data_IF_625606886303
#
_entry.id   IF_625606886303
#
_cell.length_a   1.000
_cell.length_b   1.000
_cell.length_c   1.000
_cell.angle_alpha   90.00
_cell.angle_beta   90.00
_cell.angle_gamma   90.00
#
_symmetry.space_group_name_H-M   'P 1'
#
loop_
_entity.id
_entity.type
_entity.pdbx_description
1 polymer ?
#
# COMPACT_ATOMS: atom_id res chain seq x y z
N UNK A 1 -24.90 -22.68 -60.38
CA UNK A 1 -24.35 -22.01 -59.62
C UNK A 1 -23.01 -21.24 -59.38
N UNK A 2 -22.87 -20.16 -59.55
CA UNK A 2 -23.18 -19.09 -59.04
C UNK A 2 -24.38 -18.95 -57.58
N UNK A 3 -23.89 -18.21 -57.16
CA UNK A 3 -23.45 -17.11 -57.02
C UNK A 3 -22.79 -16.56 -55.62
N UNK A 4 -21.64 -15.18 -55.63
CA UNK A 4 -21.33 -14.50 -55.14
C UNK A 4 -20.65 -14.52 -53.58
N UNK A 5 -20.14 -13.27 -52.61
CA UNK A 5 -19.61 -11.70 -53.27
C UNK A 5 -18.47 -11.99 -52.59
N UNK A 6 -17.36 -11.07 -53.14
CA UNK A 6 -16.00 -9.98 -52.56
C UNK A 6 -16.79 -9.37 -51.71
N UNK A 7 -16.16 -8.90 -50.79
CA UNK A 7 -16.46 -7.24 -50.19
C UNK A 7 -14.78 -6.43 -50.16
N UNK A 8 -14.58 -5.96 -50.77
CA UNK A 8 -13.55 -4.78 -50.82
C UNK A 8 -14.79 -3.81 -50.42
N UNK A 9 -14.22 -2.18 -49.70
CA UNK A 9 -13.91 -0.92 -50.05
C UNK A 9 -13.51 -0.47 -48.54
N UNK A 10 -13.37 0.79 -49.05
CA UNK A 10 -13.12 2.05 -47.78
C UNK A 10 -13.48 3.26 -48.86
N UNK A 11 -13.80 4.05 -47.48
CA UNK A 11 -14.31 5.57 -47.41
C UNK A 11 -14.34 6.23 -46.07
N UNK A 12 -13.74 6.80 -45.36
CA UNK A 12 -13.47 8.19 -45.77
C UNK A 12 -14.68 9.07 -45.85
N UNK A 13 -14.78 10.12 -45.10
CA UNK A 13 -15.56 11.28 -44.53
C UNK A 13 -15.34 12.18 -43.88
N UNK A 14 -15.18 13.48 -44.13
CA UNK A 14 -14.53 14.74 -43.28
C UNK A 14 -14.98 16.04 -44.59
N UNK A 15 -15.10 17.48 -43.98
CA UNK A 15 -15.02 18.18 -42.89
C UNK A 15 -16.51 18.70 -42.35
N UNK A 16 -17.47 19.99 -41.98
CA UNK A 16 -16.20 20.62 -41.58
C UNK A 16 -17.23 21.64 -39.75
N UNK A 17 -16.55 22.78 -39.47
CA UNK A 17 -15.77 24.12 -39.40
C UNK A 17 -15.81 24.94 -38.07
N UNK A 18 -14.53 25.60 -37.98
CA UNK A 18 -14.21 26.94 -37.36
C UNK A 18 -15.32 27.55 -36.71
N UNK A 19 -14.86 28.08 -35.43
CA UNK A 19 -14.60 29.66 -35.26
C UNK A 19 -13.08 29.70 -34.07
N UNK A 20 -12.63 30.72 -35.15
CA UNK A 20 -11.59 31.62 -33.65
C UNK A 20 -12.33 32.86 -32.92
N UNK A 21 -11.91 33.05 -31.22
CA UNK A 21 -12.73 34.07 -30.64
C UNK A 21 -11.66 34.63 -29.78
N UNK A 22 -10.43 35.17 -29.74
CA UNK A 22 -9.87 36.12 -29.14
C UNK A 22 -10.77 36.91 -28.21
N UNK A 23 -10.31 36.94 -26.92
CA UNK A 23 -9.83 38.19 -25.75
C UNK A 23 -9.06 37.85 -24.62
N UNK A 24 -7.93 38.59 -24.34
CA UNK A 24 -8.02 39.01 -22.90
C UNK A 24 -8.87 39.95 -22.40
N UNK A 25 -8.52 40.50 -21.49
CA UNK A 25 -7.37 41.30 -20.44
C UNK A 25 -7.75 41.13 -19.05
N UNK A 26 -6.34 41.25 -18.37
CA UNK A 26 -5.24 41.97 -17.18
C UNK A 26 -5.96 42.15 -16.00
N UNK A 27 -5.03 42.20 -14.99
CA UNK A 27 -5.08 42.78 -14.07
C UNK A 27 -6.00 42.95 -12.43
N UNK A 28 -5.48 42.11 -11.56
CA UNK A 28 -6.16 42.64 -9.88
C UNK A 28 -5.36 42.33 -9.22
N UNK A 29 -4.83 42.68 -8.59
CA UNK A 29 -3.79 42.85 -7.50
C UNK A 29 -4.36 42.81 -5.96
N UNK A 30 -3.95 41.62 -5.33
CA UNK A 30 -3.33 42.12 -4.25
C UNK A 30 -3.07 41.55 -2.95
N UNK A 31 -1.78 41.57 -2.10
CA UNK A 31 -1.47 40.40 -0.98
C UNK A 31 -1.84 41.06 0.10
N UNK A 32 -2.12 39.60 1.26
CA UNK A 32 -2.36 39.74 2.21
C UNK A 32 -1.92 38.40 2.93
N UNK A 33 -0.63 38.10 3.05
CA UNK A 33 0.09 36.98 3.74
C UNK A 33 -0.72 36.95 5.39
N UNK A 34 -1.29 35.21 5.13
CA UNK A 34 -0.89 34.73 7.28
C UNK A 34 -0.73 33.80 6.65
N UNK A 35 0.92 33.70 7.95
CA UNK A 35 1.37 32.79 8.03
C UNK A 35 1.33 31.34 8.90
N UNK A 36 1.90 30.57 8.68
CA UNK A 36 2.23 29.04 9.45
C UNK A 36 2.95 27.67 8.55
N UNK A 37 4.05 27.57 9.04
CA UNK A 37 4.23 26.28 8.89
C UNK A 37 4.72 26.61 7.01
N UNK A 38 6.05 25.80 6.85
CA UNK A 38 7.36 25.08 7.38
C UNK A 38 8.43 25.19 7.69
N UNK A 39 9.37 24.07 8.77
CA UNK A 39 10.51 24.24 8.56
C UNK A 39 11.65 23.68 7.47
N UNK A 40 11.61 24.79 6.33
CA UNK A 40 12.54 24.50 5.38
C UNK A 40 14.08 23.96 5.14
N UNK A 41 14.16 22.58 5.64
CA UNK A 41 15.28 21.84 5.65
C UNK A 41 15.84 21.88 4.11
N UNK A 42 17.07 22.19 3.94
CA UNK A 42 17.87 22.67 2.50
C UNK A 42 17.96 21.24 2.44
N UNK A 43 18.08 20.36 1.45
CA UNK A 43 18.85 19.07 0.72
C UNK A 43 18.96 19.58 -0.58
N UNK A 44 20.35 19.51 -1.13
CA UNK A 44 20.86 20.00 -1.79
C UNK A 44 20.86 18.79 -3.15
N UNK A 45 20.73 19.41 -4.29
CA UNK A 45 20.71 18.57 -5.84
C UNK A 45 21.93 17.75 -5.95
N UNK A 46 21.81 16.68 -6.75
CA UNK A 46 23.26 16.76 -7.37
C UNK A 46 22.75 16.23 -8.74
N UNK A 47 22.78 16.67 -9.86
CA UNK A 47 23.11 17.00 -10.97
C UNK A 47 23.08 15.78 -11.84
N UNK A 48 22.55 15.92 -13.15
CA UNK A 48 22.47 14.62 -14.64
C UNK A 48 23.41 14.32 -15.13
N UNK A 49 23.96 12.84 -14.75
CA UNK A 49 24.71 12.52 -15.99
C UNK A 49 24.34 11.40 -16.41
N UNK A 50 24.63 11.24 -17.87
CA UNK A 50 23.86 10.20 -18.50
C UNK A 50 24.66 8.84 -19.18
N UNK A 51 24.01 7.87 -20.03
CA UNK A 51 24.40 7.00 -21.37
C UNK A 51 24.64 5.70 -20.49
N UNK A 52 23.31 4.76 -20.71
CA UNK A 52 23.81 3.53 -21.11
C UNK A 52 24.34 2.83 -21.21
N UNK A 53 23.89 0.91 -20.32
CA UNK A 53 23.37 0.06 -21.08
C UNK A 53 22.65 -1.29 -20.41
N UNK A 54 21.81 -1.66 -20.75
CA UNK A 54 21.39 -2.97 -20.43
C UNK A 54 21.52 -3.42 -19.68
N UNK A 55 20.37 -3.29 -18.49
CA UNK A 55 19.53 -3.95 -17.71
C UNK A 55 18.10 -3.32 -18.05
N UNK A 56 16.68 -4.60 -17.21
CA UNK A 56 15.82 -3.54 -17.06
C UNK A 56 15.56 -2.94 -16.03
N UNK A 57 15.92 -1.57 -15.97
CA UNK A 57 16.13 -0.75 -14.88
C UNK A 57 14.69 -0.36 -14.73
N UNK A 58 14.12 -1.09 -13.88
CA UNK A 58 12.97 -0.59 -12.71
C UNK A 58 12.70 0.60 -12.50
N UNK A 59 12.18 1.62 -13.18
CA UNK A 59 12.28 3.01 -12.69
C UNK A 59 10.89 3.05 -11.97
N UNK A 60 11.37 3.54 -10.65
CA UNK A 60 10.42 3.62 -9.37
C UNK A 60 9.34 4.72 -10.35
N UNK A 61 7.98 4.11 -10.39
CA UNK A 61 6.92 5.20 -10.64
C UNK A 61 7.01 5.85 -9.42
N UNK A 62 6.49 7.34 -9.82
CA UNK A 62 6.26 8.25 -9.23
C UNK A 62 4.97 8.52 -8.30
N UNK A 63 5.66 8.05 -7.14
CA UNK A 63 3.90 7.40 -5.86
C UNK A 63 4.33 5.99 -5.36
N UNK A 64 5.35 5.04 -5.76
CA UNK A 64 5.45 3.86 -5.20
C UNK A 64 5.82 3.66 -3.85
N UNK A 65 5.07 2.91 -3.56
CA UNK A 65 4.90 2.85 -1.81
C UNK A 65 6.60 2.66 -1.36
N UNK A 66 7.06 2.73 -0.60
CA UNK A 66 8.55 2.62 -0.25
C UNK A 66 8.84 0.98 0.49
N UNK A 67 7.75 0.41 0.87
CA UNK A 67 7.52 -1.11 1.40
C UNK A 67 7.74 -1.67 0.01
N UNK A 68 6.37 -1.50 -0.79
CA UNK A 68 6.89 -1.87 -2.58
C UNK A 68 8.19 -2.29 -3.27
N UNK A 69 9.18 -0.39 -2.67
CA UNK A 69 9.80 -0.09 -3.65
C UNK A 69 11.11 -1.67 -3.13
N UNK A 70 11.28 -1.32 -1.63
CA UNK A 70 11.69 -2.05 -0.94
C UNK A 70 11.68 -4.07 -1.39
N UNK A 71 10.36 -4.21 -1.56
CA UNK A 71 10.38 -5.94 -1.71
C UNK A 71 10.54 -6.21 -3.31
N UNK A 72 10.09 -4.65 -4.18
CA UNK A 72 11.18 -5.05 -5.71
C UNK A 72 12.47 -4.99 -5.52
N UNK A 73 13.46 -4.45 -4.35
CA UNK A 73 14.44 -4.28 -4.60
C UNK A 73 15.38 -5.14 -4.32
N UNK A 74 14.06 -6.19 -4.04
CA UNK A 74 15.20 -7.40 -3.32
C UNK A 74 15.02 -9.26 -4.21
N UNK A 75 15.64 -10.01 -3.44
CA UNK A 75 15.49 -10.97 -4.18
C UNK A 75 14.15 -11.65 -4.39
N UNK A 76 13.43 -11.30 -3.82
CA UNK A 76 11.90 -11.92 -3.58
C UNK A 76 10.88 -10.74 -5.01
N UNK A 77 11.27 -10.38 -5.71
CA UNK A 77 10.38 -9.22 -6.18
C UNK A 77 9.08 -9.77 -7.11
N UNK A 78 9.39 -10.80 -7.72
CA UNK A 78 8.68 -11.97 -8.40
C UNK A 78 7.43 -12.42 -8.10
N UNK A 79 8.00 -13.42 -6.61
CA UNK A 79 6.41 -13.82 -5.89
C UNK A 79 5.62 -12.04 -4.85
N UNK A 80 6.58 -11.20 -4.99
CA UNK A 80 5.93 -10.34 -4.77
C UNK A 80 5.03 -9.62 -5.45
N UNK A 81 5.44 -9.25 -6.85
CA UNK A 81 4.08 -9.01 -7.45
C UNK A 81 3.68 -9.84 -8.26
N UNK A 82 3.67 -10.81 -7.78
CA UNK A 82 2.34 -12.31 -7.83
C UNK A 82 1.49 -11.85 -6.99
N UNK A 83 2.04 -11.59 -5.83
CA UNK A 83 1.12 -11.12 -4.38
C UNK A 83 0.24 -10.30 -4.70
N UNK A 84 0.94 -9.01 -4.91
CA UNK A 84 -0.03 -7.36 -5.48
C UNK A 84 -0.78 -7.80 -6.31
N UNK A 85 -0.34 -8.62 -8.00
CA UNK A 85 -1.61 -8.91 -8.59
C UNK A 85 -2.98 -9.73 -7.93
N UNK A 86 -2.10 -10.62 -6.97
CA UNK A 86 -3.27 -11.39 -6.60
C UNK A 86 -4.38 -10.39 -5.22
N UNK A 87 -3.77 -9.41 -4.66
CA UNK A 87 -4.46 -8.55 -3.95
C UNK A 87 -5.38 -7.84 -5.22
N UNK A 88 -5.07 -7.27 -6.21
CA UNK A 88 -5.71 -6.17 -6.91
C UNK A 88 -6.68 -6.83 -7.57
N UNK A 89 -6.98 -8.21 -7.72
CA UNK A 89 -7.78 -9.29 -8.06
C UNK A 89 -8.37 -9.64 -7.01
N UNK A 90 -8.48 -10.01 -6.07
CA UNK A 90 -9.22 -9.93 -4.98
C UNK A 90 -10.18 -9.05 -4.31
N UNK A 91 -9.49 -7.65 -4.64
CA UNK A 91 -10.43 -6.25 -4.28
C UNK A 91 -11.33 -6.16 -5.42
N UNK A 92 -11.21 -6.48 -6.63
CA UNK A 92 -11.42 -5.93 -8.01
C UNK A 92 -12.69 -7.39 -7.92
N UNK A 93 -12.89 -8.23 -7.38
CA UNK A 93 -13.79 -9.46 -7.01
C UNK A 93 -14.34 -9.28 -5.70
N UNK A 94 -13.83 -8.96 -4.86
CA UNK A 94 -14.62 -8.72 -3.16
C UNK A 94 -14.50 -10.22 -3.02
N UNK A 95 -13.55 -10.35 -3.21
CA UNK A 95 -12.67 -11.89 -2.21
C UNK A 95 -12.02 -11.94 -1.02
N UNK A 96 -12.17 -12.39 -0.16
CA UNK A 96 -11.46 -12.46 1.10
C UNK A 96 -9.62 -12.35 0.50
N UNK A 97 -8.91 -11.54 0.73
CA UNK A 97 -7.62 -11.35 0.29
C UNK A 97 -6.63 -12.52 1.13
N UNK A 98 -7.23 -12.53 2.66
CA UNK A 98 -6.60 -13.70 3.08
C UNK A 98 -6.71 -15.39 2.56
N UNK A 99 -8.01 -15.87 2.52
CA UNK A 99 -8.05 -17.40 1.74
C UNK A 99 -7.68 -17.08 0.25
N UNK A 100 -7.98 -16.11 -0.63
CA UNK A 100 -7.79 -16.08 -1.99
C UNK A 100 -6.17 -16.25 -2.31
N UNK A 101 -5.45 -15.27 -1.41
CA UNK A 101 -4.17 -15.16 -1.86
C UNK A 101 -3.27 -15.97 -1.03
N UNK A 102 -3.85 -16.85 0.43
CA UNK A 102 -3.04 -17.23 0.65
C UNK A 102 -1.58 -18.08 0.06
N UNK A 103 -1.86 -19.18 -0.67
CA UNK A 103 -0.78 -20.00 -1.26
C UNK A 103 0.33 -19.28 -1.61
N UNK A 104 -0.22 -17.68 -2.40
CA UNK A 104 0.78 -17.00 -2.87
C UNK A 104 1.91 -16.17 -1.84
N UNK A 105 1.16 -15.27 -0.91
CA UNK A 105 1.88 -15.15 -0.02
C UNK A 105 2.16 -16.22 0.82
N UNK A 106 2.29 -17.50 0.78
CA UNK A 106 3.19 -18.76 1.80
C UNK A 106 4.50 -18.74 0.29
N UNK A 107 4.25 -18.72 -0.72
CA UNK A 107 5.64 -18.40 -1.19
C UNK A 107 6.36 -17.26 -1.40
N UNK A 108 5.77 -16.18 -0.97
CA UNK A 108 6.07 -14.95 -0.58
C UNK A 108 7.18 -15.09 0.53
N UNK A 109 6.43 -15.33 1.63
CA UNK A 109 7.31 -16.01 2.84
C UNK A 109 8.13 -16.92 3.21
N UNK A 110 8.01 -17.92 2.11
CA UNK A 110 9.42 -18.88 1.85
C UNK A 110 10.26 -17.84 1.29
N UNK A 111 10.31 -17.74 0.34
CA UNK A 111 11.30 -16.36 -0.45
C UNK A 111 12.21 -15.63 0.39
N UNK A 112 11.65 -14.68 1.12
CA UNK A 112 11.82 -13.67 2.14
C UNK A 112 12.13 -14.20 3.40
N UNK A 113 12.20 -15.74 3.83
CA UNK A 113 12.95 -16.63 5.10
C UNK A 113 14.33 -17.35 4.51
N UNK A 114 14.23 -17.52 3.13
CA UNK A 114 15.91 -18.09 2.63
C UNK A 114 16.50 -16.74 2.12
N UNK A 115 16.14 -15.77 2.07
CA UNK A 115 16.34 -14.35 1.45
C UNK A 115 16.68 -13.43 3.08
N UNK A 116 16.67 -14.11 4.22
CA UNK A 116 15.96 -13.35 5.25
C UNK A 116 17.77 -12.66 5.89
N UNK A 117 18.33 -12.50 5.54
CA UNK A 117 19.51 -11.24 5.29
C UNK A 117 19.25 -10.25 4.86
N UNK A 118 18.27 -10.14 3.57
CA UNK A 118 17.63 -8.77 3.34
C UNK A 118 16.55 -7.92 3.59
N UNK A 119 15.87 -9.28 4.29
CA UNK A 119 14.34 -9.09 4.46
C UNK A 119 14.57 -8.77 5.95
N UNK A 120 15.65 -8.76 6.40
CA UNK A 120 15.68 -8.56 7.84
C UNK A 120 14.88 -7.16 8.90
N UNK A 121 15.15 -6.28 8.08
CA UNK A 121 14.15 -4.81 8.76
C UNK A 121 12.07 -5.19 8.78
N UNK A 122 11.76 -6.29 8.22
CA UNK A 122 10.37 -6.89 8.48
C UNK A 122 10.23 -7.55 8.89
N UNK A 123 11.34 -8.82 9.67
CA UNK A 123 11.28 -9.97 10.61
C UNK A 123 11.23 -9.37 11.77
N UNK A 124 12.01 -8.09 12.19
CA UNK A 124 12.58 -7.23 13.01
C UNK A 124 10.96 -6.65 13.48
N UNK A 125 10.51 -6.01 12.99
CA UNK A 125 8.85 -5.07 12.93
C UNK A 125 8.46 -6.16 13.58
N UNK A 126 7.74 -7.40 12.88
CA UNK A 126 6.51 -8.39 12.80
C UNK A 126 7.11 -8.88 14.29
N UNK A 127 8.30 -9.43 14.89
CA UNK A 127 8.63 -9.85 16.49
C UNK A 127 8.44 -9.01 16.91
N UNK A 128 8.76 -7.55 17.06
CA UNK A 128 8.48 -6.09 17.90
C UNK A 128 6.94 -5.93 18.02
N UNK A 129 6.34 -6.32 16.96
CA UNK A 129 4.62 -6.33 16.87
C UNK A 129 4.14 -7.29 17.72
N UNK A 130 4.46 -8.66 17.67
CA UNK A 130 4.08 -10.09 18.24
C UNK A 130 4.26 -9.50 19.88
N UNK A 131 5.29 -8.69 20.22
CA UNK A 131 6.41 -9.19 21.20
C UNK A 131 4.92 -7.78 22.36
N UNK A 132 4.63 -6.75 21.54
CA UNK A 132 3.20 -5.91 22.20
C UNK A 132 1.89 -6.17 22.24
N UNK A 133 1.84 -7.82 21.09
CA UNK A 133 0.73 -7.86 20.95
C UNK A 133 0.76 -9.18 22.37
N UNK A 134 1.21 -10.17 22.55
CA UNK A 134 1.82 -10.84 23.62
C UNK A 134 1.90 -9.81 25.04
N UNK A 135 1.95 -8.99 25.67
CA UNK A 135 2.38 -8.32 26.67
C UNK A 135 0.84 -7.36 26.53
N UNK A 136 0.19 -6.92 25.79
CA UNK A 136 -0.85 -6.34 26.27
C UNK A 136 -1.88 -7.37 26.29
N UNK A 137 -1.94 -8.58 25.90
CA UNK A 137 -2.76 -10.00 26.28
C UNK A 137 -2.86 -10.45 27.33
N UNK A 138 -1.25 -10.47 28.29
CA UNK A 138 -0.98 -10.83 29.29
C UNK A 138 -1.17 -9.54 30.22
N UNK A 139 -1.27 -8.09 30.15
CA UNK A 139 -1.62 -7.30 30.80
C UNK A 139 -3.21 -7.29 31.16
N UNK A 140 -4.37 -7.28 29.85
CA UNK A 140 -5.43 -7.64 29.67
C UNK A 140 -6.07 -8.92 30.90
N UNK A 141 -5.31 -10.23 30.60
CA UNK A 141 -5.27 -11.18 31.37
C UNK A 141 -5.52 -11.50 33.00
N UNK A 142 -4.36 -10.61 33.62
CA UNK A 142 -3.82 -9.74 34.85
C UNK A 142 -5.58 -8.66 35.15
N UNK A 143 -5.63 -7.62 34.81
CA UNK A 143 -7.04 -7.39 34.97
C UNK A 143 -8.28 -7.98 35.11
N UNK A 144 -8.04 -8.78 34.29
CA UNK A 144 -9.22 -9.57 34.33
C UNK A 144 -9.32 -10.76 35.22
N UNK A 145 -8.10 -11.50 35.92
CA UNK A 145 -8.09 -12.17 37.26
C UNK A 145 -8.14 -11.08 38.43
N UNK A 146 -7.82 -10.02 38.35
CA UNK A 146 -8.01 -8.70 39.68
C UNK A 146 -9.47 -8.54 39.80
N UNK A 147 -10.00 -8.22 38.83
CA UNK A 147 -11.05 -7.66 38.89
C UNK A 147 -12.40 -9.01 39.32
N UNK A 148 -12.24 -10.58 38.98
CA UNK A 148 -12.67 -11.55 39.63
C UNK A 148 -12.13 -11.82 41.20
N UNK A 149 -10.94 -11.50 41.14
CA UNK A 149 -10.42 -12.22 42.68
C UNK A 149 -11.58 -10.82 43.92
N UNK A 150 -11.12 -9.73 43.35
CA UNK A 150 -12.26 -8.77 43.79
C UNK A 150 -13.39 -8.86 44.21
N UNK A 151 -14.14 -9.47 42.94
CA UNK A 151 -16.15 -10.00 42.99
C UNK A 151 -15.99 -10.95 43.33
N UNK A 152 -15.17 -11.96 43.82
CA UNK A 152 -15.55 -12.92 44.69
C UNK A 152 -15.44 -12.75 46.55
N UNK A 153 -14.25 -11.91 46.68
CA UNK A 153 -14.17 -11.22 48.02
C UNK A 153 -15.21 -10.23 48.60
N UNK A 154 -15.45 -9.39 47.20
CA UNK A 154 -16.70 -8.46 48.00
C UNK A 154 -18.27 -9.39 48.03
N UNK A 155 -18.63 -10.58 47.04
CA UNK A 155 -19.20 -11.38 47.55
C UNK A 155 -19.17 -12.14 48.43
N UNK A 156 -18.36 -12.64 48.84
CA UNK A 156 -17.82 -13.34 50.25
C UNK A 156 -18.39 -12.31 51.48
N UNK A 157 -17.28 -11.09 51.64
CA UNK A 157 -17.85 -10.26 52.73
C UNK A 157 -19.70 -9.96 52.97
N UNK A 158 -20.07 -9.76 51.70
CA UNK A 158 -21.74 -9.37 51.73
C UNK A 158 -22.46 -10.35 52.63
N UNK A 159 -21.91 -11.55 52.13
CA UNK A 159 -22.41 -12.86 53.01
C UNK A 159 -22.76 -13.09 54.60
N UNK A 160 -21.29 -12.62 54.46
CA UNK A 160 -20.90 -12.77 56.30
C UNK A 160 -21.68 -11.45 56.84
N UNK A 161 -22.32 -10.87 56.75
CA UNK A 161 -23.00 -9.37 57.08
C UNK A 161 -24.76 -9.68 57.13
N UNK A 162 -25.22 -10.71 57.05
CA UNK A 162 -26.52 -11.07 56.93
C UNK A 162 -26.92 -12.52 57.67
N UNK A 163 -25.76 -12.93 58.72
CA UNK A 163 -26.16 -13.79 59.53
C UNK A 163 -25.73 -13.39 61.01
#
# INVERSE_FOLDING_TARGET
>A
MVITSSTENATDSKPPSENLGDSSPELGDSNSSEKLGDSSTVWIDPVESGSTKGEESYQPKEGECAFCAFMKGGGCREPFTAWEVCMEEAEKNKEDIFTKCVEVNSKLFKCMDAHSDYYKPIFAKQAAAEQVKEEFEAEKNKVVQEEKEVSEEEVAARKQAQG
#
